data_IF_997342770311
#
_entry.id   IF_997342770311
#
_cell.length_a   1.000
_cell.length_b   1.000
_cell.length_c   1.000
_cell.angle_alpha   90.00
_cell.angle_beta   90.00
_cell.angle_gamma   90.00
#
_symmetry.space_group_name_H-M   'P 1'
#
loop_
_entity.id
_entity.type
_entity.pdbx_description
1 polymer ?
#
# COMPACT_ATOMS: atom_id res chain seq x y z
N UNK A 1 -27.35 -21.14 -4.59
CA UNK A 1 -26.17 -19.83 -4.81
C UNK A 1 -24.86 -20.29 -3.87
N UNK A 2 -23.63 -20.57 -4.17
CA UNK A 2 -23.12 -21.20 -2.98
C UNK A 2 -22.11 -19.91 -2.24
N UNK A 3 -22.13 -19.66 -1.09
CA UNK A 3 -21.12 -18.89 -0.26
C UNK A 3 -19.77 -19.40 -0.40
N UNK A 4 -18.83 -18.65 -1.49
CA UNK A 4 -17.88 -18.60 -1.24
C UNK A 4 -16.97 -17.58 -0.86
N UNK A 5 -16.08 -18.10 0.58
CA UNK A 5 -15.81 -17.52 1.22
C UNK A 5 -14.34 -16.67 1.09
N UNK A 6 -14.22 -15.21 0.77
CA UNK A 6 -13.10 -14.77 0.35
C UNK A 6 -11.89 -14.85 1.24
N UNK A 7 -11.07 -15.02 0.84
CA UNK A 7 -9.36 -15.69 2.28
C UNK A 7 -9.23 -14.06 2.65
N UNK A 8 -9.43 -13.08 1.84
CA UNK A 8 -8.64 -12.05 2.20
C UNK A 8 -9.64 -11.16 2.98
N UNK A 9 -10.37 -11.62 3.71
CA UNK A 9 -11.08 -10.91 4.66
C UNK A 9 -11.46 -11.21 6.03
N UNK A 10 -10.50 -12.32 6.18
CA UNK A 10 -10.32 -12.88 7.28
C UNK A 10 -8.64 -12.26 8.04
N UNK A 11 -8.35 -11.42 8.88
CA UNK A 11 -7.11 -11.06 9.55
C UNK A 11 -6.43 -9.82 8.93
N UNK A 12 -7.18 -8.98 8.92
CA UNK A 12 -6.42 -7.36 8.50
C UNK A 12 -5.63 -6.57 9.44
N UNK A 13 -5.80 -7.25 10.77
CA UNK A 13 -5.52 -6.62 12.07
C UNK A 13 -3.76 -6.09 12.76
N UNK A 14 -3.09 -6.68 12.35
CA UNK A 14 -1.25 -6.39 12.57
C UNK A 14 -0.40 -6.23 11.32
N UNK A 15 -0.66 -4.98 10.95
CA UNK A 15 0.86 -5.01 10.16
C UNK A 15 0.85 -3.38 10.16
N UNK A 16 2.41 -3.22 10.90
CA UNK A 16 3.40 -2.54 11.14
C UNK A 16 4.69 -2.64 11.22
N UNK A 17 5.08 -2.49 10.39
CA UNK A 17 7.05 -2.76 10.75
C UNK A 17 7.59 -1.47 10.20
N UNK A 18 8.36 -0.67 11.38
CA UNK A 18 9.02 0.43 11.46
C UNK A 18 10.16 0.54 10.62
N UNK A 19 10.15 1.56 9.46
CA UNK A 19 11.50 1.60 8.62
C UNK A 19 12.99 1.91 9.41
N UNK A 20 13.41 1.27 8.66
CA UNK A 20 15.24 2.06 8.76
C UNK A 20 15.38 3.78 8.79
N UNK A 21 15.71 4.40 9.14
CA UNK A 21 15.34 5.62 9.35
C UNK A 21 15.92 6.74 8.02
N UNK A 22 15.21 7.25 7.16
CA UNK A 22 15.26 7.78 6.19
C UNK A 22 15.65 8.81 5.84
N UNK A 23 17.04 9.39 6.46
CA UNK A 23 17.29 10.59 6.45
C UNK A 23 16.78 11.72 7.57
N UNK A 24 15.74 11.37 7.75
CA UNK A 24 14.51 12.39 8.41
C UNK A 24 14.11 12.35 9.62
N UNK A 25 14.20 11.28 9.91
CA UNK A 25 13.71 10.91 11.67
C UNK A 25 14.73 10.58 12.53
N UNK A 26 14.79 10.38 14.16
CA UNK A 26 15.36 9.65 14.44
C UNK A 26 14.28 8.91 15.38
N UNK A 27 14.95 7.35 15.03
CA UNK A 27 14.32 6.17 15.70
C UNK A 27 14.77 5.71 16.98
N UNK A 28 13.17 5.90 17.39
CA UNK A 28 13.55 5.60 19.15
C UNK A 28 13.16 3.66 19.22
N UNK A 29 13.30 3.30 19.37
CA UNK A 29 13.34 1.76 19.92
C UNK A 29 13.11 1.38 21.03
N UNK A 30 11.96 0.56 21.25
CA UNK A 30 11.56 -0.15 22.08
C UNK A 30 11.98 -2.02 22.18
N UNK A 31 10.92 -2.41 22.74
CA UNK A 31 11.34 -3.77 23.47
C UNK A 31 10.60 -4.58 22.05
N UNK A 32 9.36 -3.87 21.81
CA UNK A 32 8.38 -4.60 20.67
C UNK A 32 7.89 -3.49 19.65
N UNK A 33 8.88 -2.36 19.09
CA UNK A 33 8.41 -1.72 18.27
C UNK A 33 9.28 -0.51 18.15
N UNK A 34 9.55 0.49 17.27
CA UNK A 34 10.08 1.51 17.41
C UNK A 34 9.50 2.66 16.90
N UNK A 35 9.27 3.90 17.06
CA UNK A 35 8.85 4.87 16.90
C UNK A 35 9.41 5.98 16.08
N UNK A 36 9.14 6.26 15.26
CA UNK A 36 9.97 7.43 14.13
C UNK A 36 9.60 9.07 14.46
N UNK A 37 10.36 9.52 15.37
CA UNK A 37 10.52 11.05 15.75
C UNK A 37 11.09 12.01 14.42
N UNK A 38 10.19 12.55 14.44
CA UNK A 38 10.38 14.12 12.87
C UNK A 38 10.21 15.28 13.76
N UNK A 39 11.45 15.71 13.98
CA UNK A 39 11.92 17.19 14.59
C UNK A 39 11.63 18.22 13.48
N UNK A 40 10.59 18.81 13.91
CA UNK A 40 9.64 19.64 12.84
C UNK A 40 9.88 21.52 13.47
N UNK A 41 9.99 22.42 12.58
CA UNK A 41 8.92 23.76 12.98
C UNK A 41 8.19 24.06 12.14
N UNK A 42 6.85 24.78 13.00
CA UNK A 42 6.15 25.21 12.44
C UNK A 42 5.77 26.29 11.40
N UNK A 43 5.78 26.52 10.63
CA UNK A 43 5.48 27.88 9.49
C UNK A 43 3.74 28.22 9.89
N UNK A 44 3.76 29.87 9.21
CA UNK A 44 3.13 30.80 9.43
C UNK A 44 1.58 29.86 8.22
N UNK A 45 1.96 28.93 7.15
CA UNK A 45 0.99 28.56 6.70
C UNK A 45 0.25 27.75 7.40
N UNK A 46 0.44 27.05 8.29
CA UNK A 46 0.24 25.73 8.96
C UNK A 46 1.09 24.57 8.64
N UNK A 47 2.03 24.34 7.67
CA UNK A 47 2.73 23.37 7.45
C UNK A 47 4.42 23.17 8.61
N UNK A 48 5.06 22.40 7.91
CA UNK A 48 5.88 22.10 8.99
C UNK A 48 7.56 22.14 7.82
N UNK A 49 8.80 22.99 8.60
CA UNK A 49 9.78 22.49 7.88
C UNK A 49 10.14 21.29 8.86
N UNK A 50 10.72 20.35 8.16
CA UNK A 50 11.33 18.72 8.85
C UNK A 50 12.98 19.34 8.35
N UNK A 51 13.83 18.46 8.96
CA UNK A 51 15.54 17.94 8.44
C UNK A 51 15.33 17.28 7.40
N UNK A 52 16.10 17.67 6.26
CA UNK A 52 16.56 15.98 5.33
C UNK A 52 17.83 15.57 5.21
N UNK A 53 18.93 15.07 6.01
CA UNK A 53 20.17 14.89 5.50
C UNK A 53 20.62 13.98 4.85
N UNK A 54 19.46 14.10 3.79
CA UNK A 54 20.57 14.22 2.17
C UNK A 54 20.99 15.01 1.14
N UNK A 55 21.52 14.68 0.42
CA UNK A 55 22.22 15.31 -0.24
C UNK A 55 22.75 16.86 0.24
N UNK A 56 23.70 16.80 1.42
CA UNK A 56 24.46 17.48 2.14
C UNK A 56 23.25 18.45 3.22
N UNK A 57 21.83 17.99 3.13
CA UNK A 57 21.47 18.62 4.32
C UNK A 57 20.77 19.62 4.05
N UNK A 58 19.67 19.41 4.03
CA UNK A 58 18.27 20.84 3.99
C UNK A 58 17.18 20.98 5.33
N UNK A 59 16.44 22.23 4.69
CA UNK A 59 14.84 21.95 5.22
C UNK A 59 14.19 21.48 4.70
N UNK A 60 13.35 20.42 4.40
CA UNK A 60 12.05 20.36 3.70
C UNK A 60 10.68 20.97 4.37
N UNK A 61 9.85 21.22 3.31
CA UNK A 61 8.51 21.79 3.36
C UNK A 61 7.52 19.94 3.42
N UNK A 62 6.72 19.92 4.16
CA UNK A 62 5.96 18.51 4.46
C UNK A 62 4.35 19.32 4.76
N UNK A 63 3.44 18.89 4.34
CA UNK A 63 2.11 18.98 5.74
C UNK A 63 1.29 17.48 5.72
N UNK A 64 1.89 17.00 6.42
CA UNK A 64 1.46 15.61 7.36
C UNK A 64 -0.02 15.83 7.63
N UNK A 65 -1.04 17.13 7.69
CA UNK A 65 -2.10 16.80 7.80
C UNK A 65 -3.37 16.90 6.43
N UNK A 66 -2.67 17.69 5.51
CA UNK A 66 -3.27 17.19 4.73
C UNK A 66 -3.05 16.57 4.07
N UNK A 67 -1.85 15.36 4.46
CA UNK A 67 -1.74 13.53 3.94
C UNK A 67 -3.06 12.87 4.93
N UNK A 68 -2.99 13.27 5.67
CA UNK A 68 -3.61 12.32 6.25
C UNK A 68 -5.61 12.77 6.29
N UNK A 69 -5.78 14.00 5.83
CA UNK A 69 -6.88 13.80 5.18
C UNK A 69 -7.06 13.73 3.97
N UNK A 70 -6.46 13.55 3.08
CA UNK A 70 -6.80 13.27 1.74
C UNK A 70 -6.63 11.24 1.77
N UNK A 71 -5.93 10.71 2.67
CA UNK A 71 -6.25 9.43 2.57
C UNK A 71 -7.75 9.44 2.85
N UNK A 72 -8.28 9.95 4.77
CA UNK A 72 -9.29 9.86 5.22
C UNK A 72 -10.34 10.41 4.26
N UNK A 73 -10.52 11.19 3.29
CA UNK A 73 -11.51 11.54 2.06
C UNK A 73 -11.63 10.18 1.21
N UNK A 74 -10.67 10.27 0.96
CA UNK A 74 -10.43 8.79 -0.47
C UNK A 74 -10.89 7.21 0.43
N UNK A 75 -10.82 7.69 1.25
CA UNK A 75 -11.16 5.89 2.45
C UNK A 75 -12.85 6.38 2.32
N UNK A 76 -13.30 7.31 2.92
CA UNK A 76 -14.68 7.28 2.63
C UNK A 76 -14.97 7.31 1.79
N UNK A 77 -14.64 8.04 0.70
CA UNK A 77 -15.33 8.13 -0.90
C UNK A 77 -15.16 6.78 -1.84
N UNK A 78 -14.69 5.78 -1.38
CA UNK A 78 -14.74 4.67 -1.60
C UNK A 78 -14.82 3.34 -0.85
N UNK A 79 -15.84 3.37 -0.08
CA UNK A 79 -16.81 2.79 1.00
C UNK A 79 -16.06 1.76 1.95
N UNK A 80 -15.13 2.77 2.38
CA UNK A 80 -13.42 2.32 3.52
C UNK A 80 -12.85 1.14 2.62
N UNK A 81 -13.00 1.24 1.34
CA UNK A 81 -11.58 -0.25 0.73
C UNK A 81 -10.19 0.52 0.68
N UNK A 82 -9.87 1.72 0.96
CA UNK A 82 -8.67 2.19 1.06
C UNK A 82 -7.55 1.39 2.06
N UNK A 83 -8.36 1.97 2.91
CA UNK A 83 -6.87 1.12 3.75
C UNK A 83 -7.06 -0.16 4.21
N UNK A 84 -8.13 -1.18 3.87
CA UNK A 84 -7.61 -2.37 3.51
C UNK A 84 -7.11 -2.60 2.31
N UNK A 85 -7.06 -2.18 1.33
CA UNK A 85 -5.96 -2.22 0.02
C UNK A 85 -4.61 -1.58 0.20
N UNK A 86 -4.68 -0.71 0.77
CA UNK A 86 -3.56 -0.38 1.60
C UNK A 86 -2.17 -1.24 2.31
N UNK A 87 -3.15 -1.81 3.27
CA UNK A 87 -2.76 -3.07 4.26
C UNK A 87 -1.91 -3.95 3.94
N UNK A 88 -2.70 -4.58 2.44
CA UNK A 88 -2.41 -6.17 1.72
C UNK A 88 -1.56 -5.23 1.09
N UNK A 89 -1.10 -3.97 0.18
CA UNK A 89 -0.04 -4.04 -0.59
C UNK A 89 1.31 -3.83 0.27
N UNK A 90 0.83 -3.51 1.21
CA UNK A 90 1.85 -3.25 2.32
C UNK A 90 2.58 -4.89 2.70
N UNK A 91 1.73 -5.72 3.07
CA UNK A 91 1.99 -6.80 2.83
C UNK A 91 2.59 -7.83 1.70
N UNK A 92 2.51 -7.21 1.07
CA UNK A 92 2.96 -7.37 -0.57
C UNK A 92 4.71 -7.39 -0.58
N UNK A 93 4.78 -5.58 -0.34
CA UNK A 93 5.51 -4.80 -0.20
C UNK A 93 6.89 -5.53 0.75
N UNK A 94 6.55 -5.95 1.97
CA UNK A 94 7.35 -6.88 2.70
C UNK A 94 7.40 -8.16 2.36
N UNK A 95 6.60 -8.86 1.57
CA UNK A 95 7.12 -10.39 1.99
C UNK A 95 8.11 -10.55 0.12
N UNK A 96 7.74 -9.88 -0.41
CA UNK A 96 8.21 -9.81 -1.90
C UNK A 96 9.45 -8.61 -2.07
N UNK A 97 9.83 -8.25 -0.85
CA UNK A 97 11.02 -7.09 -0.90
C UNK A 97 11.00 -6.22 -2.17
N UNK A 98 9.37 -5.60 -2.15
CA UNK A 98 9.47 -4.74 -3.27
C UNK A 98 9.94 -3.19 -3.16
N UNK A 99 10.46 -2.76 -4.14
CA UNK A 99 11.51 -1.99 -4.06
C UNK A 99 10.41 -0.51 -4.65
N UNK A 100 9.41 -0.38 -3.95
CA UNK A 100 9.09 1.29 -3.52
C UNK A 100 8.44 1.08 -2.17
N UNK A 101 7.97 2.57 -2.03
CA UNK A 101 7.84 3.00 -0.33
C UNK A 101 6.75 2.86 0.00
N UNK A 102 6.38 2.97 1.01
CA UNK A 102 5.05 2.52 1.67
C UNK A 102 4.24 3.75 1.36
N UNK A 103 4.39 4.97 1.15
CA UNK A 103 4.23 6.24 1.33
C UNK A 103 3.77 6.04 -0.72
N UNK A 104 4.21 6.22 -1.07
CA UNK A 104 3.95 5.80 -2.42
C UNK A 104 2.95 4.67 -3.18
N UNK A 105 3.16 3.13 -2.25
CA UNK A 105 1.91 2.37 -2.45
C UNK A 105 0.53 3.23 -1.91
N UNK A 106 0.69 4.20 -0.88
CA UNK A 106 -0.63 4.65 -0.63
C UNK A 106 -1.27 5.78 -1.55
N UNK A 107 -0.17 6.47 -2.26
CA UNK A 107 -0.82 7.46 -3.37
C UNK A 107 -1.50 6.88 -4.28
N UNK A 108 -0.50 5.50 -4.46
CA UNK A 108 -0.86 4.65 -5.53
C UNK A 108 -2.74 3.85 -6.08
N UNK A 109 -2.52 3.19 -4.30
CA UNK A 109 -3.67 2.82 -4.16
C UNK A 109 -5.22 4.19 -4.31
N UNK A 110 -4.78 5.54 -3.55
CA UNK A 110 -5.86 5.79 -3.82
C UNK A 110 -6.21 6.37 -5.08
N UNK A 111 -4.87 6.70 -5.89
CA UNK A 111 -5.77 7.15 -7.19
C UNK A 111 -6.05 6.25 -7.91
N UNK A 112 -5.79 4.00 -8.15
CA UNK A 112 -6.20 3.84 -8.57
C UNK A 112 -7.59 3.35 -7.80
N UNK A 113 -7.97 3.18 -6.64
CA UNK A 113 -9.49 2.91 -6.13
C UNK A 113 -10.27 3.99 -6.75
N UNK A 114 -10.04 5.24 -6.86
CA UNK A 114 -10.88 6.13 -7.08
C UNK A 114 -11.49 5.83 -8.88
N UNK A 115 -11.01 5.34 -9.51
CA UNK A 115 -10.88 4.85 -10.68
C UNK A 115 -11.45 3.62 -10.86
N UNK A 116 -11.45 2.49 -9.71
CA UNK A 116 -11.46 0.97 -10.29
C UNK A 116 -13.33 0.98 -10.10
N UNK A 117 -13.43 0.17 -10.44
CA UNK A 117 -15.08 -0.60 -10.90
C UNK A 117 -15.71 -0.84 -9.78
N UNK A 118 -14.58 -1.53 -9.07
CA UNK A 118 -15.07 -2.37 -7.87
C UNK A 118 -15.26 -1.75 -6.42
N UNK A 119 -14.44 0.02 -6.55
CA UNK A 119 -14.45 1.16 -5.35
C UNK A 119 -15.77 1.11 -4.38
N UNK A 120 -17.21 0.51 -4.99
CA UNK A 120 -18.26 0.02 -4.10
C UNK A 120 -18.08 -0.62 -3.62
N UNK A 121 -17.68 -1.94 -4.14
CA UNK A 121 -17.89 -3.45 -3.40
C UNK A 121 -17.39 -3.71 -2.26
N UNK A 122 -18.46 -4.53 -1.53
CA UNK A 122 -17.46 -5.19 -0.05
C UNK A 122 -16.19 -6.05 -0.35
N UNK A 123 -15.93 -6.65 1.10
CA UNK A 123 -14.45 -7.26 0.94
C UNK A 123 -14.59 -8.72 -0.27
N UNK A 124 -15.98 -8.95 -0.45
CA UNK A 124 -15.66 -10.17 -1.60
C UNK A 124 -14.86 -9.92 -2.90
N UNK A 125 -14.60 -8.46 -3.02
CA UNK A 125 -14.21 -8.68 -4.48
C UNK A 125 -13.05 -8.47 -4.49
N UNK A 126 -12.37 -7.95 -3.14
CA UNK A 126 -11.21 -7.76 -3.10
C UNK A 126 -9.61 -8.53 -3.82
N UNK A 127 -10.19 -9.89 -4.05
CA UNK A 127 -9.54 -10.70 -5.19
C UNK A 127 -9.34 -9.52 -6.58
N UNK A 128 -10.32 -9.01 -6.97
CA UNK A 128 -10.41 -8.37 -8.03
C UNK A 128 -9.58 -7.12 -8.50
N UNK A 129 -10.20 -6.55 -6.68
CA UNK A 129 -9.30 -5.35 -6.85
C UNK A 129 -7.89 -5.01 -6.63
N UNK A 130 -7.20 -6.11 -6.00
CA UNK A 130 -5.97 -6.29 -5.88
C UNK A 130 -5.22 -6.92 -6.91
N UNK A 131 -6.11 -7.64 -8.12
CA UNK A 131 -5.21 -8.04 -9.43
C UNK A 131 -5.27 -7.09 -10.60
N UNK A 132 -6.38 -6.29 -10.05
CA UNK A 132 -6.69 -4.81 -11.07
C UNK A 132 -5.90 -3.66 -10.34
N UNK A 133 -5.11 -3.40 -9.28
CA UNK A 133 -3.98 -2.74 -9.07
C UNK A 133 -2.78 -3.27 -9.20
N UNK A 134 -2.67 -4.44 -9.44
CA UNK A 134 -1.13 -4.76 -9.84
C UNK A 134 -1.55 -4.47 -11.03
N UNK A 135 -2.20 -4.86 -12.18
CA UNK A 135 -2.30 -4.13 -13.57
C UNK A 135 -2.08 -2.90 -13.52
N UNK A 136 -2.84 -1.82 -12.90
CA UNK A 136 -2.37 -0.57 -13.12
C UNK A 136 -0.61 -0.10 -12.81
N UNK A 137 -0.62 -0.61 -11.50
CA UNK A 137 0.73 -0.54 -10.94
C UNK A 137 1.59 -0.46 -12.30
N UNK A 138 1.95 -1.98 -13.00
CA UNK A 138 2.55 -2.30 -14.12
C UNK A 138 3.08 -0.85 -15.04
N UNK A 139 1.48 -0.22 -15.06
CA UNK A 139 1.63 0.89 -16.31
C UNK A 139 1.84 2.19 -15.81
N UNK A 140 2.68 2.32 -14.43
CA UNK A 140 2.68 3.34 -13.46
C UNK A 140 4.56 3.71 -13.28
N UNK A 141 4.83 2.58 -14.20
CA UNK A 141 6.56 2.79 -14.25
C UNK A 141 7.17 4.03 -15.17
N UNK A 142 7.99 4.60 -14.09
CA UNK A 142 8.85 5.61 -14.87
C UNK A 142 7.43 6.90 -15.20
N UNK A 143 6.69 6.88 -14.18
CA UNK A 143 5.97 8.30 -13.98
C UNK A 143 6.05 8.88 -12.55
N UNK A 144 5.00 9.82 -12.46
CA UNK A 144 5.29 10.62 -11.23
C UNK A 144 3.70 10.54 -10.44
N UNK A 145 4.15 10.77 -9.02
CA UNK A 145 2.67 10.83 -8.35
C UNK A 145 3.16 12.74 -7.19
N UNK A 146 2.27 12.76 -6.46
CA UNK A 146 2.09 14.30 -5.90
C UNK A 146 1.89 14.44 -4.77
N UNK A 147 2.83 14.73 -3.65
CA UNK A 147 2.36 14.60 -2.50
C UNK A 147 0.91 15.47 -2.06
N UNK A 148 0.12 15.34 -1.44
CA UNK A 148 -1.01 16.26 -0.89
C UNK A 148 -0.57 17.23 0.18
N UNK A 149 -1.34 18.74 -0.24
CA UNK A 149 -0.60 19.47 0.26
C UNK A 149 0.47 20.14 -0.04
N UNK A 150 2.07 19.65 -0.20
CA UNK A 150 2.77 20.26 -0.96
C UNK A 150 3.08 20.37 -2.85
N UNK A 151 2.42 19.48 -3.22
CA UNK A 151 2.39 18.76 -4.36
C UNK A 151 4.16 18.90 -4.96
N UNK A 152 4.71 18.27 -4.12
CA UNK A 152 6.17 17.81 -4.44
C UNK A 152 5.80 16.50 -5.33
N UNK A 153 6.56 16.67 -6.24
CA UNK A 153 6.26 15.18 -7.36
C UNK A 153 7.40 13.77 -6.58
N UNK A 154 7.12 13.35 -6.66
CA UNK A 154 7.98 11.94 -6.54
C UNK A 154 7.94 10.76 -7.55
N UNK A 155 8.94 11.47 -8.34
CA UNK A 155 9.20 10.17 -9.67
C UNK A 155 9.38 8.21 -8.65
N UNK A 156 8.61 7.67 -9.57
CA UNK A 156 8.50 6.55 -8.92
C UNK A 156 9.19 5.26 -9.63
N UNK A 157 9.41 5.53 -10.52
CA UNK A 157 11.00 4.50 -11.23
C UNK A 157 10.38 3.26 -11.66
N UNK A 158 11.31 2.53 -11.95
CA UNK A 158 10.74 0.98 -12.57
C UNK A 158 11.25 -0.39 -11.35
N UNK A 159 12.29 -0.07 -10.54
CA UNK A 159 12.62 -1.14 -9.84
C UNK A 159 11.56 -2.41 -9.54
N UNK A 160 10.22 -2.38 -9.04
CA UNK A 160 9.00 -2.80 -8.76
C UNK A 160 8.60 -3.19 -10.07
N UNK A 161 8.62 -3.03 -11.09
CA UNK A 161 8.19 -3.41 -12.20
C UNK A 161 7.95 -4.96 -12.43
N UNK A 162 9.03 -5.65 -11.64
CA UNK A 162 8.88 -7.18 -12.03
C UNK A 162 8.47 -8.08 -11.12
N UNK A 163 8.65 -7.72 -9.93
CA UNK A 163 8.01 -7.86 -8.57
C UNK A 163 6.39 -7.85 -8.83
N UNK A 164 5.67 -6.57 -9.70
CA UNK A 164 4.19 -6.48 -9.73
C UNK A 164 3.45 -6.89 -10.86
N UNK A 165 4.59 -7.61 -11.83
CA UNK A 165 4.53 -8.68 -12.78
C UNK A 165 3.73 -10.05 -12.48
N UNK A 166 4.82 -10.27 -11.47
CA UNK A 166 4.74 -11.32 -10.71
C UNK A 166 3.33 -11.38 -10.36
N UNK A 167 3.19 -10.16 -9.46
CA UNK A 167 1.90 -10.26 -8.30
C UNK A 167 0.83 -10.30 -9.35
N UNK A 168 0.94 -10.01 -10.35
CA UNK A 168 -0.29 -9.59 -11.28
C UNK A 168 -0.97 -11.34 -11.92
N UNK A 169 -0.03 -11.58 -12.25
CA UNK A 169 -0.15 -13.41 -13.02
C UNK A 169 -0.23 -13.97 -11.59
N UNK A 170 -0.06 -14.19 -10.62
CA UNK A 170 -0.31 -14.97 -9.56
C UNK A 170 -1.78 -14.48 -8.94
N UNK A 171 -1.72 -13.10 -8.71
CA UNK A 171 -3.49 -12.48 -8.84
C UNK A 171 -4.18 -13.27 -9.65
N UNK A 172 -4.19 -13.16 -10.81
CA UNK A 172 -4.89 -13.64 -12.02
C UNK A 172 -5.44 -15.09 -11.90
N UNK A 173 -4.28 -15.71 -11.50
CA UNK A 173 -3.85 -17.27 -11.31
C UNK A 173 -5.09 -17.87 -10.37
N UNK A 174 -5.09 -17.47 -9.09
CA UNK A 174 -5.89 -17.38 -8.05
C UNK A 174 -7.17 -17.24 -8.36
N UNK A 175 -7.32 -15.93 -8.72
CA UNK A 175 -8.99 -15.84 -9.12
C UNK A 175 -9.60 -16.72 -10.12
N UNK A 176 -8.55 -17.58 -11.17
CA UNK A 176 -9.59 -18.46 -11.78
C UNK A 176 -9.72 -19.50 -11.17
N UNK A 177 -8.54 -20.11 -9.75
CA UNK A 177 -8.78 -20.95 -9.17
C UNK A 177 -10.10 -20.70 -8.28
N UNK A 178 -10.63 -19.84 -7.68
CA UNK A 178 -11.63 -19.52 -7.26
C UNK A 178 -12.70 -19.56 -7.91
N UNK A 179 -12.96 -19.14 -9.14
CA UNK A 179 -14.18 -19.48 -10.04
C UNK A 179 -14.11 -20.95 -10.38
N UNK A 180 -13.10 -21.77 -10.39
CA UNK A 180 -13.40 -23.29 -10.48
C UNK A 180 -13.63 -23.83 -8.96
N UNK A 181 -13.50 -22.80 -8.18
CA UNK A 181 -13.71 -23.49 -6.25
C UNK A 181 -12.28 -24.69 -6.21
N UNK A 182 -11.39 -24.17 -6.27
CA UNK A 182 -10.15 -24.76 -6.34
C UNK A 182 -9.36 -23.79 -5.36
N UNK A 183 -9.66 -24.12 -3.93
CA UNK A 183 -9.82 -23.50 -2.67
C UNK A 183 -8.49 -23.20 -2.37
N UNK A 184 -8.09 -23.92 -2.21
CA UNK A 184 -6.31 -24.53 -2.14
C UNK A 184 -4.90 -23.86 -2.44
N UNK A 185 -5.71 -24.34 -3.84
CA UNK A 185 -4.68 -23.52 -5.01
C UNK A 185 -4.58 -21.99 -5.19
N UNK A 186 -5.57 -21.63 -4.71
CA UNK A 186 -6.13 -20.28 -4.90
C UNK A 186 -5.33 -19.49 -4.06
N UNK A 187 -5.54 -20.45 -2.42
CA UNK A 187 -4.79 -19.84 -1.33
C UNK A 187 -3.44 -19.82 -1.41
N UNK A 188 -2.79 -21.29 -2.18
CA UNK A 188 -1.25 -21.21 -2.24
C UNK A 188 -0.57 -20.21 -3.15
N UNK A 189 -1.49 -19.28 -4.12
CA UNK A 189 -1.21 -18.16 -5.20
C UNK A 189 -1.22 -16.83 -4.37
N UNK A 190 -2.44 -16.73 -3.48
CA UNK A 190 -2.66 -15.55 -2.44
C UNK A 190 -1.15 -15.42 -1.61
N UNK A 191 -0.79 -16.64 -0.94
CA UNK A 191 0.62 -16.63 0.21
C UNK A 191 1.64 -16.51 -0.93
N UNK A 192 2.28 -16.44 -1.86
CA UNK A 192 3.12 -16.04 -3.02
C UNK A 192 3.32 -14.46 -2.82
N UNK A 193 2.36 -13.72 -2.81
CA UNK A 193 2.08 -12.45 -2.85
C UNK A 193 1.94 -11.43 -1.30
N UNK A 194 1.30 -12.53 -0.39
CA UNK A 194 1.26 -11.72 0.99
C UNK A 194 1.86 -12.51 1.71
N UNK A 195 2.50 -13.37 1.87
CA UNK A 195 2.94 -14.17 2.93
C UNK A 195 2.02 -15.41 3.29
N UNK A 196 2.80 -16.09 4.13
CA UNK A 196 2.34 -17.08 4.73
C UNK A 196 1.46 -16.82 6.37
N UNK A 197 1.06 -15.77 6.46
CA UNK A 197 -0.23 -15.02 7.11
C UNK A 197 -1.69 -15.36 6.67
N UNK A 198 -1.92 -15.05 5.43
CA UNK A 198 -2.80 -16.09 4.41
C UNK A 198 -3.14 -17.34 5.19
N UNK A 199 -4.33 -17.24 5.40
CA UNK A 199 -4.87 -18.98 5.79
C UNK A 199 -5.09 -20.19 4.54
N UNK A 200 -4.06 -21.33 4.80
CA UNK A 200 -4.31 -22.30 3.91
C UNK A 200 -5.69 -22.82 4.34
N UNK A 201 -6.27 -22.94 3.93
CA UNK A 201 -7.53 -24.34 4.09
C UNK A 201 -7.32 -25.86 3.94
N UNK A 202 -6.73 -26.55 4.27
CA UNK A 202 -6.32 -28.22 4.86
C UNK A 202 -7.20 -28.57 4.12
#
# INVERSE_FOLDING_TARGET
MSENRNFLSLELDQFFHAGQGDGQVVVVRFESYAVEVVPAFLLQNGRYWICDTHDGGRYKETDPRAEAVHIETADQANARNLRPLIRMLKAWQADCSVPITSFQLELLATDFLGKSQWRFRDFFWFDWITRDFFAYLYGRANTFVYVPGTLEPIFLGSEWRSQTESAYWRAEKACRYEEHNLVAAAGEEWQKIFGPQIPMMA
#
